data_IF_293861126840
#
_entry.id   IF_293861126840
#
_cell.length_a   1.000
_cell.length_b   1.000
_cell.length_c   1.000
_cell.angle_alpha   90.00
_cell.angle_beta   90.00
_cell.angle_gamma   90.00
#
_symmetry.space_group_name_H-M   'P 1'
#
loop_
_entity.id
_entity.type
_entity.pdbx_description
1 polymer ?
#
# COMPACT_ATOMS: atom_id res chain seq x y z
N UNK A 1 16.30 -6.69 1.74
CA UNK A 1 15.27 -5.82 0.74
C UNK A 1 16.43 -5.15 -0.01
N UNK A 2 16.04 -4.06 -0.60
CA UNK A 2 16.51 -3.82 -1.59
C UNK A 2 16.84 -1.86 -1.51
N UNK A 3 17.73 -1.08 -1.31
CA UNK A 3 18.26 0.56 -1.59
C UNK A 3 17.71 1.11 -3.17
N UNK A 4 16.85 1.80 -3.43
CA UNK A 4 17.18 2.60 -4.57
C UNK A 4 17.22 3.53 -4.17
N UNK A 5 18.53 4.05 -4.82
CA UNK A 5 18.76 5.32 -5.08
C UNK A 5 18.93 6.17 -6.38
N UNK A 6 18.28 7.28 -6.15
CA UNK A 6 17.76 8.16 -7.36
C UNK A 6 18.49 9.89 -7.17
N UNK A 7 19.49 10.23 -7.19
CA UNK A 7 19.46 11.16 -6.22
C UNK A 7 20.84 11.60 -7.52
N UNK A 8 21.37 11.32 -8.92
CA UNK A 8 21.75 11.57 -9.80
C UNK A 8 21.80 13.55 -10.43
N UNK A 9 20.18 13.53 -9.97
CA UNK A 9 19.68 15.16 -10.49
C UNK A 9 20.31 16.24 -9.78
N UNK A 10 20.76 15.75 -8.87
CA UNK A 10 21.38 16.80 -8.15
C UNK A 10 22.60 16.91 -8.19
N UNK A 11 23.47 15.82 -8.76
CA UNK A 11 24.58 15.83 -8.79
C UNK A 11 25.59 17.44 -8.80
N UNK A 12 26.60 17.49 -8.24
CA UNK A 12 27.74 18.64 -8.38
C UNK A 12 27.09 19.69 -6.89
N UNK A 13 25.80 19.27 -6.22
CA UNK A 13 25.32 20.29 -5.07
C UNK A 13 26.31 19.78 -3.67
N UNK A 14 26.54 20.92 -2.82
CA UNK A 14 27.23 20.17 -1.31
C UNK A 14 26.70 19.54 -0.84
N UNK A 15 24.81 19.03 -0.66
CA UNK A 15 24.39 18.14 -0.05
C UNK A 15 24.19 16.75 -1.44
N UNK A 16 24.43 16.86 -2.40
CA UNK A 16 24.48 15.56 -2.86
C UNK A 16 25.69 13.92 -1.98
N UNK A 17 24.84 12.80 -1.95
CA UNK A 17 25.83 11.91 -1.11
C UNK A 17 26.35 10.69 -2.72
N UNK A 18 27.19 11.08 -2.61
CA UNK A 18 28.51 9.73 -3.66
C UNK A 18 28.73 8.74 -3.09
N UNK A 19 28.75 7.61 -3.83
CA UNK A 19 28.69 6.06 -3.32
C UNK A 19 29.59 5.47 -2.70
N UNK A 20 30.63 6.51 -2.31
CA UNK A 20 31.22 5.93 -0.81
C UNK A 20 30.95 6.37 -0.07
N UNK A 21 30.75 7.78 0.29
CA UNK A 21 29.77 8.29 1.18
C UNK A 21 28.57 7.13 1.75
N UNK A 22 27.60 6.99 0.95
CA UNK A 22 26.28 5.91 1.23
C UNK A 22 26.86 4.33 1.65
N UNK A 23 27.86 4.00 0.84
CA UNK A 23 28.70 2.71 0.83
C UNK A 23 29.53 2.29 2.10
N UNK A 24 29.78 3.53 2.42
CA UNK A 24 30.24 3.35 4.52
C UNK A 24 29.59 3.39 4.68
N UNK A 25 28.24 3.73 5.45
CA UNK A 25 27.26 3.71 5.85
C UNK A 25 26.56 2.58 6.02
N UNK A 26 26.74 2.20 4.71
CA UNK A 26 25.64 0.63 4.50
C UNK A 26 26.77 -0.26 5.31
N UNK A 27 27.82 -0.66 4.98
CA UNK A 27 29.13 -1.44 6.00
C UNK A 27 28.52 -1.62 7.78
N UNK A 28 28.64 -0.08 7.78
CA UNK A 28 27.85 -0.62 9.27
C UNK A 28 27.42 -1.24 9.67
N UNK A 29 26.18 -1.42 8.50
CA UNK A 29 25.22 -2.51 9.31
C UNK A 29 25.30 -3.72 8.78
N UNK A 30 25.60 -3.69 7.59
CA UNK A 30 26.06 -4.92 6.90
C UNK A 30 26.99 -6.02 7.36
N UNK A 31 26.12 -7.75 7.62
CA UNK A 31 27.33 -8.78 8.14
C UNK A 31 28.59 -8.82 6.69
N UNK A 32 29.76 -8.79 7.54
CA UNK A 32 31.05 -9.53 6.79
C UNK A 32 30.68 -10.78 6.15
N UNK A 33 29.84 -11.36 6.64
CA UNK A 33 29.05 -13.02 6.49
C UNK A 33 27.67 -12.81 6.14
N UNK A 34 27.57 -12.11 4.86
CA UNK A 34 26.32 -11.74 3.99
C UNK A 34 26.04 -13.97 3.57
N UNK A 35 24.69 -14.05 4.06
CA UNK A 35 23.63 -15.31 3.39
C UNK A 35 24.12 -15.05 1.60
N UNK A 36 24.67 -15.92 0.42
CA UNK A 36 23.89 -16.17 -0.29
C UNK A 36 22.86 -16.10 -1.18
N UNK A 37 22.16 -17.07 -0.70
CA UNK A 37 20.69 -17.50 -1.35
C UNK A 37 20.07 -16.55 -0.64
N UNK A 38 20.22 -15.50 0.57
CA UNK A 38 19.38 -14.29 0.35
C UNK A 38 19.58 -13.19 -0.90
N UNK A 39 20.55 -13.75 -1.25
CA UNK A 39 21.52 -12.60 -2.53
C UNK A 39 20.67 -12.94 -3.61
N UNK A 40 20.77 -14.58 -4.00
CA UNK A 40 20.38 -15.12 -5.23
C UNK A 40 18.93 -14.64 -5.26
N UNK A 41 17.80 -15.21 -4.00
CA UNK A 41 16.61 -14.28 -4.04
C UNK A 41 16.45 -12.91 -4.64
N UNK A 42 17.26 -12.11 -4.14
CA UNK A 42 16.81 -10.89 -4.44
C UNK A 42 17.02 -10.41 -6.15
N UNK A 43 18.15 -11.31 -6.74
CA UNK A 43 18.23 -11.03 -8.32
C UNK A 43 17.50 -11.84 -9.07
N UNK A 44 16.82 -12.94 -7.95
CA UNK A 44 15.40 -13.73 -9.46
C UNK A 44 14.35 -13.01 -8.67
N UNK A 45 14.15 -12.16 -7.86
CA UNK A 45 12.91 -11.27 -7.98
C UNK A 45 12.67 -10.14 -8.56
N UNK A 46 13.87 -9.35 -8.97
CA UNK A 46 14.29 -8.17 -9.87
C UNK A 46 14.12 -9.59 -11.54
N UNK A 47 14.42 -10.47 -11.92
CA UNK A 47 13.96 -11.00 -12.98
C UNK A 47 13.10 -11.04 -13.19
N UNK A 48 11.66 -11.75 -11.97
CA UNK A 48 10.83 -12.42 -12.35
C UNK A 48 9.82 -10.58 -12.65
N UNK A 49 9.82 -9.45 -11.87
CA UNK A 49 9.47 -8.42 -12.09
C UNK A 49 9.46 -7.92 -13.39
N UNK A 50 10.50 -8.47 -14.07
CA UNK A 50 11.31 -7.58 -15.47
C UNK A 50 10.33 -7.60 -16.24
N UNK A 51 10.05 -6.84 -17.32
CA UNK A 51 9.49 -7.18 -18.57
C UNK A 51 7.73 -7.17 -18.28
N UNK A 52 7.09 -8.06 -19.19
CA UNK A 52 6.01 -7.90 -19.85
C UNK A 52 5.15 -9.06 -18.90
N UNK A 53 5.60 -10.47 -18.53
CA UNK A 53 5.48 -10.97 -17.64
C UNK A 53 5.12 -10.44 -16.51
N UNK A 54 6.39 -9.74 -15.45
CA UNK A 54 6.43 -9.25 -14.75
C UNK A 54 4.71 -8.69 -14.53
N UNK A 55 4.74 -7.25 -15.18
CA UNK A 55 3.24 -6.87 -15.27
C UNK A 55 1.61 -7.69 -15.12
N UNK A 56 1.94 -8.33 -16.07
CA UNK A 56 0.67 -9.49 -16.10
C UNK A 56 0.53 -10.09 -14.99
N UNK A 57 1.72 -10.77 -14.13
CA UNK A 57 1.88 -11.51 -12.92
C UNK A 57 0.79 -10.52 -11.95
N UNK A 58 1.06 -9.03 -11.73
CA UNK A 58 0.64 -8.16 -10.72
C UNK A 58 -1.02 -7.58 -11.35
N UNK A 59 -0.94 -7.73 -13.00
CA UNK A 59 -2.65 -7.48 -13.36
C UNK A 59 -3.33 -8.49 -13.27
N UNK A 60 -3.45 -9.65 -13.41
CA UNK A 60 -3.77 -11.21 -12.32
C UNK A 60 -3.83 -10.95 -11.03
N UNK A 61 -3.01 -10.81 -10.02
CA UNK A 61 -3.25 -10.31 -8.64
C UNK A 61 -4.66 -9.28 -8.72
N UNK A 62 -4.15 -8.24 -9.35
CA UNK A 62 -5.53 -6.88 -9.29
C UNK A 62 -6.40 -7.78 -9.35
N UNK A 63 -7.40 -8.13 -10.48
CA UNK A 63 -8.25 -8.92 -10.87
C UNK A 63 -8.76 -10.27 -9.79
N UNK A 64 -7.71 -10.61 -9.38
CA UNK A 64 -8.04 -11.72 -8.44
C UNK A 64 -8.38 -11.13 -7.26
N UNK A 65 -7.71 -9.92 -6.78
CA UNK A 65 -8.22 -9.18 -5.62
C UNK A 65 -9.56 -8.56 -6.10
N UNK A 66 -9.61 -8.10 -6.78
CA UNK A 66 -11.17 -7.47 -7.07
C UNK A 66 -12.42 -8.15 -7.02
N UNK A 67 -11.98 -9.57 -7.80
CA UNK A 67 -13.09 -10.54 -7.85
C UNK A 67 -13.66 -11.12 -6.58
N UNK A 68 -12.61 -11.29 -5.58
CA UNK A 68 -12.38 -11.74 -3.90
C UNK A 68 -13.31 -10.60 -3.47
N UNK A 69 -12.94 -9.19 -3.82
CA UNK A 69 -13.69 -8.38 -2.89
C UNK A 69 -15.62 -7.71 -3.46
N UNK A 70 -15.57 -8.73 -4.22
CA UNK A 70 -16.67 -9.01 -5.06
C UNK A 70 -17.91 -9.89 -4.17
N UNK A 71 -17.02 -10.90 -4.26
CA UNK A 71 -17.52 -12.38 -4.03
C UNK A 71 -17.68 -12.06 -2.24
N UNK A 72 -16.80 -11.28 -1.55
CA UNK A 72 -16.99 -10.78 -0.16
C UNK A 72 -18.50 -9.64 0.07
N UNK A 73 -18.89 -9.20 -0.91
CA UNK A 73 -20.15 -7.93 -0.78
C UNK A 73 -21.31 -9.11 -0.92
N UNK A 74 -21.16 -10.03 -1.96
CA UNK A 74 -22.42 -10.76 -2.08
C UNK A 74 -22.52 -11.74 -1.21
N UNK A 75 -21.80 -12.26 -0.55
CA UNK A 75 -21.55 -13.46 0.24
C UNK A 75 -21.34 -13.15 1.85
N UNK A 76 -21.00 -12.25 2.08
CA UNK A 76 -20.44 -12.17 3.45
C UNK A 76 -21.40 -10.73 4.31
N UNK A 77 -22.28 -11.19 5.06
CA UNK A 77 -22.85 -10.34 6.16
C UNK A 77 -22.35 -9.52 7.21
N UNK A 78 -20.86 -9.70 7.42
CA UNK A 78 -20.45 -9.51 8.69
C UNK A 78 -19.05 -8.75 8.56
N UNK A 79 -18.40 -8.94 7.35
CA UNK A 79 -16.89 -8.37 6.91
C UNK A 79 -17.61 -7.57 5.63
N UNK A 80 -16.71 -6.72 5.83
CA UNK A 80 -16.58 -5.36 4.23
C UNK A 80 -15.72 -4.80 3.81
N UNK A 81 -14.97 -5.00 2.70
CA UNK A 81 -13.95 -4.71 2.28
C UNK A 81 -13.56 -3.72 2.62
N UNK A 82 -12.63 -2.76 2.77
CA UNK A 82 -12.48 -1.21 2.85
C UNK A 82 -12.15 -0.87 1.47
N UNK A 83 -13.34 -0.13 0.74
CA UNK A 83 -13.30 0.57 -0.37
C UNK A 83 -14.30 1.26 -0.42
N UNK A 84 -14.65 2.63 -1.84
CA UNK A 84 -15.75 2.80 -1.48
C UNK A 84 -16.74 1.90 -1.74
N UNK A 85 -17.99 2.54 -1.46
CA UNK A 85 -19.30 1.73 -1.57
C UNK A 85 -19.92 2.61 -2.82
N UNK A 86 -19.95 3.35 -3.18
CA UNK A 86 -20.37 3.96 -4.43
C UNK A 86 -19.43 4.73 -5.36
N UNK A 87 -19.50 4.82 -6.65
CA UNK A 87 -18.13 5.87 -7.42
C UNK A 87 -19.36 5.97 -9.00
N UNK A 88 -19.05 7.25 -8.81
CA UNK A 88 -20.28 7.64 -9.74
C UNK A 88 -21.71 7.46 -10.13
N UNK A 89 -22.23 7.31 -8.70
CA UNK A 89 -23.71 7.16 -8.69
C UNK A 89 -23.60 5.58 -8.94
N UNK A 90 -22.96 4.91 -8.85
CA UNK A 90 -23.19 3.10 -9.15
C UNK A 90 -22.55 2.25 -7.70
N UNK A 91 -22.52 1.38 -7.35
CA UNK A 91 -21.94 0.39 -6.39
C UNK A 91 -21.02 -0.03 -7.01
N UNK A 92 -19.86 -0.22 -6.24
CA UNK A 92 -17.99 -0.15 -6.97
C UNK A 92 -18.71 -2.11 -7.59
N UNK A 93 -19.24 -2.69 -6.80
CA UNK A 93 -19.15 -4.08 -7.38
C UNK A 93 -19.75 -4.39 -9.10
N UNK A 94 -20.61 -3.50 -8.92
CA UNK A 94 -21.52 -3.90 -10.14
C UNK A 94 -20.79 -3.02 -11.48
N UNK A 95 -19.22 -2.70 -11.56
CA UNK A 95 -18.77 -2.34 -12.77
C UNK A 95 -17.79 -3.77 -13.16
N UNK A 96 -17.22 -3.71 -14.51
CA UNK A 96 -16.71 -4.77 -14.82
C UNK A 96 -15.62 -5.03 -13.90
N UNK A 97 -14.92 -5.93 -13.91
CA UNK A 97 -13.00 -6.03 -13.29
C UNK A 97 -12.03 -5.34 -13.83
N UNK A 98 -12.09 -5.46 -15.19
CA UNK A 98 -11.41 -4.76 -16.13
C UNK A 98 -11.07 -3.46 -15.53
N UNK A 99 -12.42 -2.84 -16.16
CA UNK A 99 -12.73 -1.24 -15.55
C UNK A 99 -11.81 -0.96 -14.00
N UNK A 100 -12.52 -1.51 -13.17
CA UNK A 100 -11.85 -1.77 -11.87
C UNK A 100 -10.09 -2.12 -12.01
N UNK A 101 -9.94 -2.76 -12.69
CA UNK A 101 -8.70 -2.98 -12.40
C UNK A 101 -7.40 -1.91 -13.70
N UNK A 102 -8.23 -1.38 -14.23
CA UNK A 102 -7.66 0.16 -15.45
C UNK A 102 -7.63 1.59 -14.60
N UNK A 103 -8.66 1.55 -13.97
CA UNK A 103 -8.98 2.73 -13.66
C UNK A 103 -8.95 3.14 -11.54
N UNK A 104 -7.93 4.00 -11.65
CA UNK A 104 -7.58 4.31 -9.81
C UNK A 104 -8.39 5.14 -9.56
N UNK A 105 -9.94 5.48 -9.52
CA UNK A 105 -10.98 6.49 -9.41
C UNK A 105 -11.83 5.31 -7.89
N UNK A 106 -11.22 4.05 -8.89
CA UNK A 106 -12.07 2.77 -7.60
C UNK A 106 -11.95 3.04 -6.52
N UNK A 107 -10.30 3.25 -6.63
CA UNK A 107 -9.22 2.96 -5.27
C UNK A 107 -8.91 4.45 -4.56
N UNK A 108 -9.51 5.30 -5.14
CA UNK A 108 -9.53 6.91 -4.74
C UNK A 108 -10.23 6.90 -3.28
N UNK A 109 -9.42 8.13 -2.22
CA UNK A 109 -10.04 8.56 -0.91
C UNK A 109 -10.15 10.01 -1.66
N UNK A 110 -11.43 10.25 -1.65
CA UNK A 110 -12.31 11.34 -1.69
C UNK A 110 -12.36 12.08 -0.78
N UNK A 111 -11.95 13.75 -0.97
CA UNK A 111 -11.52 14.51 0.36
C UNK A 111 -13.18 14.31 0.79
N UNK A 112 -13.78 14.31 2.54
CA UNK A 112 -14.57 14.42 3.12
C UNK A 112 -16.09 13.05 2.92
N UNK A 113 -15.63 12.26 1.84
CA UNK A 113 -16.28 10.54 2.33
C UNK A 113 -16.12 9.57 3.32
N UNK A 114 -17.35 9.84 3.90
CA UNK A 114 -17.61 9.38 5.21
C UNK A 114 -16.88 7.74 5.59
N UNK A 115 -17.03 7.02 4.15
CA UNK A 115 -16.44 5.88 3.95
C UNK A 115 -15.05 5.40 4.81
N UNK A 116 -13.96 6.31 4.98
CA UNK A 116 -12.69 5.70 5.00
C UNK A 116 -12.46 6.67 6.12
N UNK A 117 -13.14 7.62 6.85
CA UNK A 117 -13.16 8.31 8.39
C UNK A 117 -12.10 9.03 8.69
N UNK A 118 -11.07 9.60 7.50
CA UNK A 118 -9.69 10.62 7.49
C UNK A 118 -10.56 11.50 7.55
N UNK A 119 -9.64 12.47 7.60
CA UNK A 119 -9.86 13.91 7.74
C UNK A 119 -8.50 14.40 7.14
N UNK A 120 -9.20 15.71 6.42
CA UNK A 120 -7.66 16.62 6.06
C UNK A 120 -7.12 16.14 4.45
N UNK A 121 -7.45 14.66 4.20
CA UNK A 121 -6.80 14.00 2.81
C UNK A 121 -7.15 15.26 1.43
N UNK A 122 -6.27 15.71 0.46
CA UNK A 122 -7.25 16.45 -0.68
C UNK A 122 -6.84 15.18 -1.98
N UNK A 123 -7.42 15.74 -2.73
CA UNK A 123 -8.30 15.04 -3.84
C UNK A 123 -6.49 14.45 -4.66
N UNK A 124 -6.68 13.20 -5.26
CA UNK A 124 -5.14 12.58 -5.70
C UNK A 124 -4.58 12.47 -5.00
N UNK A 125 -4.65 12.70 -3.63
CA UNK A 125 -3.45 12.24 -2.71
C UNK A 125 -3.34 11.13 -2.13
N UNK A 126 -4.64 10.07 -2.32
CA UNK A 126 -4.19 8.45 -1.53
C UNK A 126 -5.09 7.87 -2.28
N UNK A 127 -4.44 6.35 -2.37
CA UNK A 127 -5.15 5.50 -2.69
C UNK A 127 -5.26 4.50 -1.70
N UNK A 128 -6.30 3.66 -1.82
CA UNK A 128 -6.25 2.06 -1.71
C UNK A 128 -5.28 1.29 -1.80
N UNK A 129 -4.50 0.79 -1.35
CA UNK A 129 -3.93 -0.29 -2.21
C UNK A 129 -4.63 -1.82 -2.57
N UNK A 130 -4.96 -2.11 -4.36
CA UNK A 130 -5.41 -3.15 -4.79
C UNK A 130 -5.32 -4.10 -4.37
N UNK A 131 -3.97 -4.56 -4.06
CA UNK A 131 -3.44 -6.01 -3.42
C UNK A 131 -3.63 -5.65 -2.03
N UNK A 132 -3.41 -5.15 -0.95
CA UNK A 132 -3.99 -5.25 0.20
C UNK A 132 -5.58 -5.27 0.43
N UNK A 133 -5.93 -6.78 1.03
CA UNK A 133 -7.25 -6.75 0.77
C UNK A 133 -7.50 -6.78 2.58
N UNK A 134 -8.16 -5.48 2.50
CA UNK A 134 -8.43 -4.91 3.80
C UNK A 134 -10.05 -5.11 4.16
N UNK A 135 -10.04 -5.75 5.12
CA UNK A 135 -11.58 -6.28 5.55
C UNK A 135 -12.15 -5.30 6.75
N UNK A 136 -13.31 -5.03 7.37
CA UNK A 136 -14.02 -4.35 8.36
C UNK A 136 -14.91 -4.54 9.00
N UNK A 137 -14.89 -4.90 9.93
CA UNK A 137 -16.39 -5.31 10.91
C UNK A 137 -17.36 -4.64 10.63
N UNK A 138 -18.56 -4.90 10.41
CA UNK A 138 -19.70 -3.72 10.05
C UNK A 138 -20.50 -3.25 11.73
N UNK A 139 -19.31 -3.43 12.97
CA UNK A 139 -19.76 -3.17 14.14
C UNK A 139 -18.62 -1.90 14.71
N UNK A 140 -17.34 -1.92 13.74
CA UNK A 140 -15.92 -1.82 14.37
C UNK A 140 -15.76 -0.32 13.13
N UNK A 141 -16.48 0.30 12.44
CA UNK A 141 -16.59 1.37 11.39
C UNK A 141 -15.24 2.45 12.24
N UNK A 142 -15.37 2.76 13.63
CA UNK A 142 -15.05 3.78 14.65
C UNK A 142 -13.46 3.44 15.18
N UNK A 143 -12.77 2.01 14.98
CA UNK A 143 -11.80 1.16 15.83
C UNK A 143 -10.80 1.38 14.97
N UNK A 144 -11.11 0.94 13.90
CA UNK A 144 -9.69 0.22 12.88
C UNK A 144 -8.95 1.34 12.38
N UNK A 145 -9.52 3.00 11.95
CA UNK A 145 -8.80 3.87 11.52
C UNK A 145 -8.32 4.22 12.43
N UNK A 146 -7.76 4.24 14.12
CA UNK A 146 -7.01 4.70 14.74
C UNK A 146 -5.55 3.58 15.05
N UNK A 147 -6.12 2.70 14.50
CA UNK A 147 -4.39 1.63 14.91
C UNK A 147 -3.39 1.14 13.89
N UNK A 148 -4.27 2.19 12.53
CA UNK A 148 -3.50 1.79 11.32
C UNK A 148 -2.50 3.26 11.24
N UNK A 149 -2.50 4.12 11.51
CA UNK A 149 -1.14 5.36 11.76
C UNK A 149 -1.01 6.12 13.47
N UNK A 150 -0.33 5.55 13.95
CA UNK A 150 0.15 6.85 15.36
C UNK A 150 1.54 5.55 16.29
N UNK A 151 2.48 5.67 15.18
CA UNK A 151 3.85 5.80 16.08
C UNK A 151 4.35 7.08 15.95
N UNK A 152 3.59 7.78 16.42
CA UNK A 152 3.98 9.55 16.48
C UNK A 152 2.85 9.81 17.47
N UNK A 153 3.19 9.50 18.83
CA UNK A 153 2.64 10.65 20.28
C UNK A 153 2.20 9.87 21.41
N UNK A 154 3.64 9.66 21.97
CA UNK A 154 4.15 8.81 23.30
C UNK A 154 4.59 10.18 23.99
N UNK A 155 3.45 10.54 24.06
CA UNK A 155 3.68 12.04 25.41
C UNK A 155 2.15 12.23 25.91
N UNK A 156 1.86 12.02 27.39
CA UNK A 156 0.81 12.74 28.23
C UNK A 156 -0.73 11.93 27.44
N UNK A 157 -1.29 11.32 28.06
CA UNK A 157 -2.15 11.30 29.27
C UNK A 157 -3.22 9.85 29.37
N UNK A 158 -3.84 9.81 30.71
CA UNK A 158 -3.01 8.52 31.47
C UNK A 158 -4.30 6.98 31.54
N UNK A 159 -3.41 5.99 31.96
CA UNK A 159 -4.49 5.11 32.27
C UNK A 159 -6.10 5.25 32.88
N UNK A 160 -7.05 4.47 32.49
CA UNK A 160 -7.43 4.64 33.47
C UNK A 160 -8.32 3.17 33.95
N UNK A 161 -7.96 2.69 34.63
CA UNK A 161 -8.28 1.06 34.76
C UNK A 161 -9.85 0.69 35.40
N UNK A 162 -9.76 -0.40 34.93
CA UNK A 162 -11.04 -1.27 34.74
C UNK A 162 -11.72 -1.95 33.60
#
# INVERSE_FOLDING_TARGET
SQIHKKDNHIRGQARFCPHKRLNNAFMLHASTSPFYPLFAALDVNAKIHEGESGRRLWAECVELGIESRKAILARCKLFRPFIPPVVDGKLWQDYPTSVLASDRRFFSFEPGAKWHGFEGYAADQYFVDPCKLLLTRRFWRTICVRTALCRRSAISTPFCSY
#
